data_IF_975214549253
#
_entry.id   IF_975214549253
#
_cell.length_a   1.000
_cell.length_b   1.000
_cell.length_c   1.000
_cell.angle_alpha   90.00
_cell.angle_beta   90.00
_cell.angle_gamma   90.00
#
_symmetry.space_group_name_H-M   'P 1'
#
loop_
_entity.id
_entity.type
_entity.pdbx_description
1 polymer ?
#
# COMPACT_ATOMS: atom_id res chain seq x y z
N UNK A 1 16.19 0.04 76.73
CA UNK A 1 15.13 1.18 75.98
C UNK A 1 15.21 0.22 74.35
N UNK A 2 14.29 -0.65 74.07
CA UNK A 2 14.50 -1.68 73.72
C UNK A 2 13.46 -0.86 72.14
N UNK A 3 14.29 -0.81 70.66
CA UNK A 3 13.51 -0.50 69.67
C UNK A 3 12.77 -1.62 68.90
N UNK A 4 11.63 -1.50 69.18
CA UNK A 4 10.80 -2.46 68.24
C UNK A 4 10.75 -1.83 66.81
N UNK A 5 12.00 -2.62 65.81
CA UNK A 5 11.53 -2.79 64.75
C UNK A 5 10.30 -2.89 64.39
N UNK A 6 9.40 -1.76 63.14
CA UNK A 6 8.05 -2.20 62.54
C UNK A 6 8.24 -3.38 61.83
N UNK A 7 8.13 -4.09 61.61
CA UNK A 7 7.92 -5.55 60.21
C UNK A 7 6.84 -4.62 59.56
N UNK A 8 7.36 -4.22 58.20
CA UNK A 8 7.42 -3.72 56.38
C UNK A 8 6.31 -5.29 56.64
N UNK A 9 5.21 -5.06 56.50
CA UNK A 9 4.43 -6.19 55.64
C UNK A 9 4.39 -6.24 54.13
N UNK A 10 5.01 -6.77 52.88
CA UNK A 10 5.09 -6.61 51.86
C UNK A 10 3.29 -6.52 51.43
N UNK A 11 3.15 -5.55 50.85
CA UNK A 11 1.32 -5.03 50.10
C UNK A 11 2.51 -5.94 48.95
N UNK A 12 1.97 -7.33 49.02
CA UNK A 12 1.79 -8.67 47.37
C UNK A 12 0.38 -7.77 46.57
N UNK A 13 0.54 -6.79 45.84
CA UNK A 13 -0.65 -6.51 45.18
C UNK A 13 -0.64 -7.65 44.44
N UNK A 14 -1.06 -8.67 44.73
CA UNK A 14 -1.84 -9.57 43.37
C UNK A 14 -2.97 -8.84 42.69
N UNK A 15 -2.18 -8.24 41.34
CA UNK A 15 -3.48 -7.80 40.33
C UNK A 15 -4.90 -8.67 40.67
N UNK A 16 -5.88 -7.73 40.47
CA UNK A 16 -6.65 -8.52 40.27
C UNK A 16 -7.09 -9.15 39.36
N UNK A 17 -6.54 -10.87 39.14
CA UNK A 17 -6.96 -12.12 38.22
C UNK A 17 -8.47 -11.04 37.72
N UNK A 18 -9.09 -10.98 36.91
CA UNK A 18 -9.86 -10.17 35.94
C UNK A 18 -10.66 -11.64 35.14
N UNK A 19 -11.74 -12.24 36.07
CA UNK A 19 -12.35 -13.60 35.28
C UNK A 19 -12.62 -13.77 33.82
N UNK A 20 -12.76 -12.43 33.34
CA UNK A 20 -12.60 -12.58 32.20
C UNK A 20 -11.08 -12.86 30.86
N UNK A 21 -10.25 -12.71 31.88
CA UNK A 21 -8.65 -13.31 31.34
C UNK A 21 -8.27 -14.62 31.41
N UNK A 22 -9.06 -15.58 32.05
CA UNK A 22 -9.46 -16.99 32.54
C UNK A 22 -10.77 -17.43 31.35
N UNK A 23 -11.23 -16.70 31.10
CA UNK A 23 -12.19 -17.51 29.94
C UNK A 23 -11.60 -17.20 28.68
N UNK A 24 -11.01 -15.71 28.07
CA UNK A 24 -10.27 -15.58 27.19
C UNK A 24 -9.52 -16.65 27.07
N UNK A 25 -8.23 -17.16 27.97
CA UNK A 25 -7.47 -18.12 27.75
C UNK A 25 -7.86 -19.51 27.57
N UNK A 26 -8.84 -20.32 28.11
CA UNK A 26 -10.21 -20.98 27.93
C UNK A 26 -10.30 -21.23 26.11
N UNK A 27 -11.31 -19.88 25.79
CA UNK A 27 -11.20 -20.07 24.36
C UNK A 27 -10.28 -20.13 23.91
N UNK A 28 -8.83 -19.04 23.26
CA UNK A 28 -7.50 -19.93 23.13
C UNK A 28 -7.76 -21.26 22.81
N UNK A 29 -7.40 -21.78 23.80
CA UNK A 29 -7.42 -23.05 24.22
C UNK A 29 -8.04 -24.12 23.36
N UNK A 30 -9.09 -23.65 23.49
CA UNK A 30 -10.45 -24.55 22.87
C UNK A 30 -10.23 -24.19 21.25
N UNK A 31 -10.06 -23.19 20.83
CA UNK A 31 -9.99 -22.09 19.48
C UNK A 31 -8.74 -23.07 18.74
N UNK A 32 -7.46 -23.25 19.61
CA UNK A 32 -6.34 -23.87 18.89
C UNK A 32 -6.52 -25.06 18.83
N UNK A 33 -7.44 -25.77 19.93
CA UNK A 33 -7.70 -27.07 19.22
C UNK A 33 -8.33 -27.29 18.34
N UNK A 34 -9.69 -26.50 18.13
CA UNK A 34 -10.56 -26.98 17.07
C UNK A 34 -9.94 -26.52 15.13
N UNK A 35 -8.79 -25.39 15.68
CA UNK A 35 -7.85 -25.24 14.78
C UNK A 35 -7.09 -26.50 14.05
N UNK A 36 -6.22 -26.82 14.98
CA UNK A 36 -5.52 -28.18 14.88
C UNK A 36 -6.58 -29.54 14.44
N UNK A 37 -7.96 -29.48 14.73
CA UNK A 37 -8.85 -30.86 14.28
C UNK A 37 -8.84 -30.34 12.90
N UNK A 38 -9.21 -29.17 12.58
CA UNK A 38 -9.57 -29.27 11.18
C UNK A 38 -8.50 -28.99 9.94
N UNK A 39 -7.03 -28.83 10.56
CA UNK A 39 -5.89 -28.90 9.52
C UNK A 39 -6.02 -30.84 9.35
N UNK A 40 -6.15 -31.43 10.27
CA UNK A 40 -6.13 -32.84 10.54
C UNK A 40 -7.26 -33.17 9.38
N UNK A 41 -8.52 -32.18 9.52
CA UNK A 41 -9.68 -33.21 8.22
C UNK A 41 -9.19 -32.64 7.38
N UNK A 42 -8.44 -31.41 6.83
CA UNK A 42 -8.10 -31.09 5.72
C UNK A 42 -7.11 -31.88 5.05
N UNK A 43 -6.32 -32.60 6.10
CA UNK A 43 -5.10 -32.90 5.27
C UNK A 43 -5.63 -34.63 4.93
N UNK A 44 -6.51 -34.91 5.87
CA UNK A 44 -7.21 -36.62 5.51
C UNK A 44 -8.57 -36.56 4.12
N UNK A 45 -8.60 -35.37 4.21
CA UNK A 45 -9.42 -35.24 2.92
C UNK A 45 -8.80 -35.05 2.06
N UNK A 46 -7.72 -34.12 1.80
CA UNK A 46 -6.52 -34.35 0.46
C UNK A 46 -6.40 -35.71 0.12
N UNK A 47 -5.85 -36.65 1.65
CA UNK A 47 -5.00 -37.63 0.63
C UNK A 47 -6.22 -39.05 0.16
N UNK A 48 -7.41 -38.72 0.23
CA UNK A 48 -8.71 -39.17 -0.24
C UNK A 48 -9.03 -38.53 -1.40
N UNK A 49 -8.91 -37.11 -1.05
CA UNK A 49 -9.20 -37.06 -3.17
C UNK A 49 -7.82 -37.21 -3.74
N UNK A 50 -6.21 -37.79 -2.98
CA UNK A 50 -5.23 -38.00 -4.41
C UNK A 50 -4.81 -36.54 -4.43
N UNK A 51 -4.95 -35.59 -3.66
CA UNK A 51 -4.46 -33.96 -4.20
C UNK A 51 -3.19 -33.62 -3.11
N UNK A 52 -2.84 -32.65 -3.54
CA UNK A 52 -1.48 -32.33 -2.54
C UNK A 52 -2.26 -31.62 -1.50
N UNK A 53 -1.62 -31.52 0.44
CA UNK A 53 -2.36 -31.02 1.02
C UNK A 53 -2.16 -29.40 0.80
N UNK A 54 -0.94 -29.12 0.77
CA UNK A 54 -0.67 -27.81 -0.03
C UNK A 54 -1.90 -26.94 -1.26
N UNK A 55 -1.65 -27.61 -2.20
CA UNK A 55 -3.22 -27.48 -2.92
C UNK A 55 -4.67 -27.17 -2.79
N UNK A 56 -5.03 -28.33 -1.01
CA UNK A 56 -5.98 -27.90 -0.70
C UNK A 56 -6.18 -27.38 0.02
N UNK A 57 -5.21 -26.77 0.94
CA UNK A 57 -5.23 -25.72 1.65
C UNK A 57 -5.38 -24.56 1.06
N UNK A 58 -4.66 -24.32 0.06
CA UNK A 58 -4.61 -23.10 -1.00
C UNK A 58 -5.93 -22.58 -0.99
N UNK A 59 -6.77 -23.80 -1.94
CA UNK A 59 -8.26 -23.70 -2.09
C UNK A 59 -9.43 -23.78 -1.38
N UNK A 60 -9.33 -23.64 -0.30
CA UNK A 60 -10.15 -23.91 1.29
C UNK A 60 -9.53 -22.53 1.99
N UNK A 61 -8.47 -21.73 1.90
CA UNK A 61 -8.23 -20.54 2.31
C UNK A 61 -8.65 -19.34 1.35
N UNK A 62 -8.74 -20.03 0.09
CA UNK A 62 -9.38 -19.04 -1.38
C UNK A 62 -10.90 -19.00 -1.37
N UNK A 63 -11.30 -20.04 -0.55
CA UNK A 63 -12.95 -20.42 -0.32
C UNK A 63 -13.26 -19.46 1.03
N UNK A 64 -12.23 -19.36 1.98
CA UNK A 64 -12.67 -18.74 3.29
C UNK A 64 -12.13 -17.34 2.84
N UNK A 65 -11.30 -16.36 1.84
CA UNK A 65 -11.35 -15.54 1.71
C UNK A 65 -12.70 -15.12 0.92
N UNK A 66 -13.47 -15.46 0.27
CA UNK A 66 -14.25 -15.44 -0.37
C UNK A 66 -15.24 -15.26 0.62
N UNK A 67 -15.16 -16.41 1.24
CA UNK A 67 -17.06 -16.02 2.41
C UNK A 67 -16.42 -14.52 3.06
N UNK A 68 -15.05 -14.26 3.79
CA UNK A 68 -15.18 -13.61 4.63
C UNK A 68 -15.37 -12.20 3.98
N UNK A 69 -14.89 -11.87 2.51
CA UNK A 69 -15.22 -10.95 1.39
C UNK A 69 -16.75 -10.84 1.05
N UNK A 70 -17.01 -11.66 0.64
CA UNK A 70 -18.31 -11.83 0.74
C UNK A 70 -19.25 -11.49 1.51
N UNK A 71 -19.55 -11.72 2.61
CA UNK A 71 -19.61 -11.15 3.87
C UNK A 71 -20.61 -9.84 3.94
N UNK A 72 -19.98 -8.78 3.49
CA UNK A 72 -20.54 -7.25 3.41
C UNK A 72 -21.69 -7.19 2.23
N UNK A 73 -22.15 -8.37 1.83
CA UNK A 73 -23.07 -8.17 0.58
C UNK A 73 -24.39 -8.91 0.87
N UNK A 74 -24.14 -9.85 2.41
CA UNK A 74 -25.34 -10.82 2.60
C UNK A 74 -26.11 -10.46 3.75
N UNK A 75 -26.13 -9.08 4.47
CA UNK A 75 -26.78 -9.13 5.51
C UNK A 75 -28.00 -8.31 4.81
N UNK A 76 -28.18 -7.88 3.78
CA UNK A 76 -29.64 -7.79 3.37
C UNK A 76 -30.11 -8.65 2.40
N UNK A 77 -31.33 -9.45 3.37
CA UNK A 77 -32.05 -10.98 2.48
C UNK A 77 -32.28 -11.26 1.21
N UNK A 78 -31.59 -11.71 0.36
CA UNK A 78 -32.35 -12.35 -0.55
C UNK A 78 -32.71 -12.06 -1.60
N UNK A 79 -31.80 -10.47 -2.35
CA UNK A 79 -31.99 -10.19 -3.54
C UNK A 79 -30.53 -10.25 -3.92
N UNK A 80 -30.51 -10.53 -5.21
CA UNK A 80 -29.90 -10.68 -6.27
C UNK A 80 -28.97 -9.71 -7.08
N UNK A 81 -29.55 -8.38 -6.46
CA UNK A 81 -29.61 -7.17 -7.17
C UNK A 81 -28.75 -6.20 -6.59
N UNK A 82 -27.19 -6.09 -7.18
CA UNK A 82 -26.30 -4.93 -7.31
C UNK A 82 -26.25 -3.94 -6.16
N UNK A 83 -25.56 -4.20 -5.07
CA UNK A 83 -25.07 -3.19 -4.72
C UNK A 83 -25.14 -2.15 -5.63
N UNK A 84 -25.67 -0.79 -4.88
CA UNK A 84 -26.14 0.51 -5.38
C UNK A 84 -24.89 0.96 -5.81
N UNK A 85 -24.66 1.31 -7.27
CA UNK A 85 -22.84 1.97 -7.45
C UNK A 85 -22.84 2.93 -6.58
N UNK A 86 -23.48 3.60 -5.54
CA UNK A 86 -23.28 4.65 -4.18
C UNK A 86 -22.56 3.48 -3.06
N UNK A 87 -22.97 2.58 -2.93
CA UNK A 87 -22.71 1.38 -1.83
C UNK A 87 -21.29 1.36 -1.85
N UNK A 88 -21.18 1.04 -3.28
CA UNK A 88 -19.55 0.26 -3.20
C UNK A 88 -18.84 0.88 -3.19
N UNK A 89 -18.00 2.85 -2.56
CA UNK A 89 -17.46 3.23 -2.21
C UNK A 89 -17.30 3.16 -1.10
N UNK A 90 -18.25 2.97 -0.26
CA UNK A 90 -18.28 2.75 1.31
C UNK A 90 -18.01 1.28 1.60
N UNK A 91 -18.19 0.38 1.13
CA UNK A 91 -17.69 -1.49 1.20
C UNK A 91 -16.18 -1.21 0.75
N UNK A 92 -15.50 -0.46 -0.36
CA UNK A 92 -14.65 -0.94 -0.41
C UNK A 92 -13.37 0.36 0.26
N UNK A 93 -14.01 1.09 1.03
CA UNK A 93 -13.40 1.54 2.22
C UNK A 93 -13.31 1.25 3.48
N UNK A 94 -14.10 0.19 3.87
CA UNK A 94 -14.40 -0.46 4.85
C UNK A 94 -13.03 -1.04 4.88
N UNK A 95 -13.19 -1.98 3.50
CA UNK A 95 -11.99 -3.44 3.63
C UNK A 95 -10.66 -2.55 3.35
N UNK A 96 -10.43 -1.03 2.88
CA UNK A 96 -8.88 -0.88 3.06
C UNK A 96 -8.88 0.02 4.53
N UNK A 97 -9.86 0.52 5.18
CA UNK A 97 -9.77 0.27 6.88
C UNK A 97 -9.24 -0.47 7.38
N UNK A 98 -10.08 -2.16 7.46
CA UNK A 98 -9.70 -3.55 8.05
C UNK A 98 -8.24 -3.55 7.26
N UNK A 99 -7.78 -3.88 6.21
CA UNK A 99 -6.59 -3.35 6.09
C UNK A 99 -5.41 -2.90 6.39
N UNK A 100 -5.67 -1.39 7.05
CA UNK A 100 -5.34 -0.93 7.27
C UNK A 100 -4.69 -0.91 8.78
N UNK A 101 -5.67 -1.25 9.51
CA UNK A 101 -5.58 -1.91 11.04
C UNK A 101 -4.66 -3.27 11.08
N UNK A 102 -4.77 -4.18 10.03
CA UNK A 102 -4.34 -5.25 10.28
C UNK A 102 -2.66 -4.80 9.71
N UNK A 103 -2.51 -3.91 8.96
CA UNK A 103 -0.81 -3.63 8.74
C UNK A 103 -0.46 -2.78 9.67
N UNK A 104 -1.21 -2.33 10.60
CA UNK A 104 -0.72 -1.46 12.17
C UNK A 104 -0.54 -2.16 12.95
N UNK A 105 -1.17 -3.45 13.10
CA UNK A 105 -1.02 -4.36 14.24
C UNK A 105 0.12 -4.96 13.63
N UNK A 106 0.08 -5.47 12.49
CA UNK A 106 1.67 -5.97 12.60
C UNK A 106 2.92 -5.44 12.16
N UNK A 107 2.53 -4.04 12.36
CA UNK A 107 4.17 -3.17 12.90
C UNK A 107 4.27 -3.24 14.04
N UNK A 108 3.27 -2.92 15.28
CA UNK A 108 3.32 -3.55 16.31
C UNK A 108 4.00 -4.43 16.53
N UNK A 109 3.41 -5.99 16.30
CA UNK A 109 3.35 -7.45 16.62
C UNK A 109 5.28 -7.40 16.50
N UNK A 110 5.60 -6.81 14.89
CA UNK A 110 6.67 -7.51 14.29
C UNK A 110 7.37 -6.42 13.71
N UNK A 111 7.33 -5.00 13.82
CA UNK A 111 8.48 -4.17 13.73
C UNK A 111 8.06 -3.37 12.20
N UNK A 112 7.12 -4.21 11.29
CA UNK A 112 7.51 -4.24 9.91
C UNK A 112 6.68 -3.16 9.81
N UNK A 113 7.07 -2.03 9.04
CA UNK A 113 6.63 -0.79 8.48
C UNK A 113 6.24 -0.54 6.91
N UNK A 114 4.58 -0.06 6.83
CA UNK A 114 4.04 -0.64 5.27
C UNK A 114 2.94 0.70 5.19
N UNK A 115 2.98 0.46 3.70
CA UNK A 115 1.76 1.83 3.77
C UNK A 115 1.20 1.13 2.32
N UNK A 116 -0.33 1.36 2.59
CA UNK A 116 -0.84 1.05 0.91
C UNK A 116 -1.67 2.43 0.39
N UNK A 117 -1.80 2.61 -1.17
CA UNK A 117 -2.35 3.66 -1.70
C UNK A 117 -3.55 3.21 -2.20
N UNK A 118 -4.35 3.53 -2.32
CA UNK A 118 -6.02 2.96 -3.51
C UNK A 118 -5.82 4.35 -4.24
N UNK A 119 -6.65 4.03 -4.95
CA UNK A 119 -7.33 5.70 -5.36
C UNK A 119 -8.40 4.82 -6.25
N UNK A 120 -9.68 5.43 -6.57
CA UNK A 120 -10.12 5.11 -7.89
C UNK A 120 -10.54 6.48 -8.74
N UNK A 121 -10.02 5.43 -9.92
CA UNK A 121 -9.89 6.59 -11.19
C UNK A 121 -11.81 7.01 -12.01
N UNK A 122 -12.69 6.18 -11.68
CA UNK A 122 -13.80 6.54 -12.12
C UNK A 122 -14.55 8.15 -11.23
N UNK A 123 -14.09 7.45 -9.68
CA UNK A 123 -14.93 9.06 -8.88
C UNK A 123 -13.72 9.93 -8.88
N UNK A 124 -14.08 11.02 -9.37
CA UNK A 124 -13.45 12.66 -10.06
C UNK A 124 -12.44 12.77 -8.08
N UNK A 125 -13.71 13.06 -7.31
CA UNK A 125 -13.45 13.53 -6.15
C UNK A 125 -12.43 12.56 -5.09
N UNK A 126 -12.17 11.52 -5.61
CA UNK A 126 -11.54 10.86 -4.89
C UNK A 126 -10.60 11.02 -4.33
N UNK A 127 -9.75 11.69 -3.34
CA UNK A 127 -8.44 12.06 -2.97
C UNK A 127 -7.78 11.13 -2.72
N UNK A 128 -7.89 9.88 -3.00
CA UNK A 128 -7.35 8.46 -2.80
C UNK A 128 -7.32 8.11 -1.16
N UNK A 129 -7.09 6.61 -1.14
CA UNK A 129 -7.07 6.48 0.36
C UNK A 129 -5.55 6.09 0.89
N UNK A 130 -4.92 6.55 1.99
CA UNK A 130 -3.17 6.21 2.66
C UNK A 130 -3.75 5.43 4.04
N UNK A 131 -3.76 4.28 4.06
CA UNK A 131 -3.24 3.01 4.97
C UNK A 131 -2.00 2.90 5.04
N UNK A 132 -1.94 1.70 6.43
CA UNK A 132 -0.97 0.86 6.74
C UNK A 132 -0.46 1.73 8.00
N UNK A 133 0.96 1.54 8.09
CA UNK A 133 1.70 1.87 9.23
C UNK A 133 2.07 2.96 9.58
N UNK A 134 1.98 3.81 10.68
CA UNK A 134 1.88 5.44 10.86
C UNK A 134 2.94 6.18 10.10
N UNK A 135 3.96 4.76 10.46
CA UNK A 135 5.69 5.35 9.78
C UNK A 135 5.86 5.31 8.40
N UNK A 136 5.03 4.31 7.61
CA UNK A 136 5.04 4.01 6.45
C UNK A 136 4.21 5.19 5.76
N UNK A 137 3.06 5.89 6.38
CA UNK A 137 1.98 6.91 5.83
C UNK A 137 3.15 7.85 6.10
N UNK A 138 3.50 7.96 7.00
CA UNK A 138 4.53 9.53 7.06
C UNK A 138 5.44 9.80 5.84
N UNK A 139 6.25 8.37 5.98
CA UNK A 139 7.35 8.25 4.89
C UNK A 139 7.14 8.52 3.58
N UNK A 140 5.66 8.28 3.01
CA UNK A 140 4.83 8.45 1.67
C UNK A 140 4.36 9.67 1.46
N UNK A 141 4.10 10.17 2.25
CA UNK A 141 3.97 12.16 2.64
C UNK A 141 5.31 12.66 2.59
N UNK A 142 6.14 12.44 3.12
CA UNK A 142 7.06 13.41 3.14
C UNK A 142 8.23 12.86 1.48
N UNK A 143 7.80 11.92 0.96
CA UNK A 143 8.77 11.84 -0.39
C UNK A 143 7.80 12.88 -1.10
N UNK A 144 9.20 13.26 -2.08
CA UNK A 144 8.57 14.28 -2.94
C UNK A 144 7.93 13.92 -4.36
N UNK A 145 6.81 14.21 -4.61
CA UNK A 145 5.16 13.98 -4.89
C UNK A 145 4.62 12.57 -4.42
N UNK A 146 4.98 12.62 -3.39
CA UNK A 146 3.89 11.64 -2.36
C UNK A 146 3.05 12.48 -2.45
N UNK A 147 1.99 12.00 -1.28
CA UNK A 147 1.30 12.46 -0.25
C UNK A 147 0.08 12.34 -1.40
N UNK A 148 -0.81 13.55 -1.19
CA UNK A 148 -2.10 14.31 -2.40
C UNK A 148 -1.63 14.47 -4.04
N UNK A 149 -0.56 14.85 -4.12
CA UNK A 149 -0.20 14.50 -5.64
C UNK A 149 0.56 13.63 -5.71
N UNK A 150 1.19 12.79 -4.52
CA UNK A 150 1.24 11.41 -5.67
C UNK A 150 -0.01 10.65 -5.75
N UNK A 151 -1.11 10.54 -5.09
CA UNK A 151 -1.60 9.96 -5.20
C UNK A 151 -2.57 10.70 -6.55
N UNK A 152 -3.00 11.67 -6.79
CA UNK A 152 -3.50 12.11 -8.10
C UNK A 152 -3.06 12.06 -9.33
N UNK A 153 -1.63 11.92 -9.57
CA UNK A 153 -0.69 11.34 -10.39
C UNK A 153 -0.91 9.81 -10.43
N UNK A 154 -0.65 9.15 -9.74
CA UNK A 154 -1.37 7.73 -9.77
C UNK A 154 -2.67 7.57 -10.55
N UNK A 155 -3.73 8.46 -10.07
CA UNK A 155 -5.18 8.17 -9.83
C UNK A 155 -4.72 8.53 -11.93
N UNK A 156 -4.68 9.58 -12.26
CA UNK A 156 -3.87 10.17 -14.03
C UNK A 156 -3.59 9.08 -14.41
N UNK A 157 -2.46 8.29 -13.56
CA UNK A 157 -1.67 6.95 -14.48
C UNK A 157 -3.35 5.65 -14.26
N UNK A 158 -3.66 5.54 -13.91
CA UNK A 158 -5.06 4.62 -13.69
C UNK A 158 -5.95 4.57 -14.62
N UNK A 159 -6.49 6.06 -15.04
CA UNK A 159 -7.28 6.51 -15.91
C UNK A 159 -6.88 6.35 -16.97
N UNK A 160 -5.34 6.24 -17.40
CA UNK A 160 -4.76 6.31 -19.09
C UNK A 160 -4.60 4.68 -18.90
N UNK A 161 -4.66 3.63 -18.20
CA UNK A 161 -4.43 2.69 -18.53
C UNK A 161 -6.12 1.27 -18.51
N UNK A 162 -6.77 1.85 -17.38
CA UNK A 162 -7.99 1.30 -17.63
C UNK A 162 -9.09 1.53 -19.06
N UNK A 163 -9.19 0.40 -19.74
CA UNK A 163 -9.74 0.36 -20.69
C UNK A 163 -11.22 0.47 -20.80
N UNK A 164 -11.26 1.98 -21.19
CA UNK A 164 -12.50 2.88 -20.94
C UNK A 164 -13.71 1.65 -22.38
N UNK A 165 -14.14 0.40 -21.06
CA UNK A 165 -15.30 -0.35 -21.66
C UNK A 165 -16.68 0.47 -22.69
N UNK A 166 -16.58 1.25 -23.00
CA UNK A 166 -17.64 2.22 -23.09
C UNK A 166 -16.97 2.19 -24.74
N UNK A 167 -17.90 1.92 -25.62
CA UNK A 167 -17.64 2.03 -27.42
C UNK A 167 -17.08 0.67 -27.83
N UNK A 168 -18.12 -0.64 -27.53
CA UNK A 168 -17.53 -1.15 -28.80
C UNK A 168 -19.17 -1.71 -29.18
N UNK A 169 -19.98 -0.46 -29.71
CA UNK A 169 -21.30 -1.04 -29.75
C UNK A 169 -21.57 -0.12 -31.59
N UNK A 170 -21.43 -1.17 -32.02
CA UNK A 170 -21.84 -1.45 -33.58
C UNK A 170 -21.36 0.21 -34.55
N UNK A 171 -20.78 -0.85 -35.26
CA UNK A 171 -20.12 -0.64 -36.72
C UNK A 171 -21.49 0.14 -37.60
N UNK A 172 -21.38 1.64 -37.63
CA UNK A 172 -22.84 2.56 -38.33
C UNK A 172 -21.95 3.32 -39.19
N UNK A 173 -21.83 2.76 -40.55
CA UNK A 173 -21.09 3.60 -41.47
C UNK A 173 -22.00 4.92 -41.61
N UNK A 174 -21.86 6.02 -41.14
CA UNK A 174 -22.05 7.31 -41.58
C UNK A 174 -20.65 8.43 -41.52
N UNK A 175 -20.38 8.34 -42.30
CA UNK A 175 -19.43 9.16 -43.25
C UNK A 175 -20.41 10.80 -42.09
N UNK A 176 -19.48 11.52 -41.95
CA UNK A 176 -19.62 12.99 -41.39
C UNK A 176 -18.82 13.41 -40.84
N UNK A 177 -17.75 13.85 -41.34
CA UNK A 177 -16.65 14.76 -40.60
C UNK A 177 -16.43 15.32 -38.83
N UNK A 178 -16.44 14.56 -38.42
CA UNK A 178 -15.69 15.16 -37.13
C UNK A 178 -14.87 15.72 -36.83
N UNK A 179 -15.12 17.32 -36.85
CA UNK A 179 -14.35 18.47 -36.54
C UNK A 179 -13.63 17.90 -35.81
N UNK A 180 -12.58 18.16 -35.83
CA UNK A 180 -10.70 17.98 -34.53
C UNK A 180 -10.90 19.06 -33.89
N UNK A 181 -11.51 18.23 -32.60
CA UNK A 181 -11.33 19.44 -31.73
C UNK A 181 -10.44 20.55 -31.18
N UNK A 182 -10.71 21.62 -30.87
CA UNK A 182 -9.74 22.89 -31.12
C UNK A 182 -8.82 22.03 -30.48
N UNK A 183 -7.36 22.22 -30.73
CA UNK A 183 -6.31 22.24 -29.54
C UNK A 183 -6.09 22.92 -28.47
N UNK A 184 -6.46 22.09 -27.10
CA UNK A 184 -6.54 23.08 -25.76
C UNK A 184 -5.38 23.66 -25.41
N UNK A 185 -5.03 24.99 -25.74
CA UNK A 185 -4.03 25.52 -25.45
C UNK A 185 -3.14 25.89 -24.07
N UNK A 186 -2.30 24.90 -24.30
CA UNK A 186 -1.46 24.84 -22.86
C UNK A 186 -0.96 26.32 -22.60
N UNK A 187 -0.76 26.37 -21.48
CA UNK A 187 -0.16 27.99 -20.95
C UNK A 187 1.36 27.68 -21.50
N UNK A 188 1.85 28.65 -22.01
CA UNK A 188 3.27 28.45 -22.47
C UNK A 188 4.50 28.19 -21.40
N UNK A 189 4.33 28.50 -19.95
CA UNK A 189 4.89 28.24 -19.11
C UNK A 189 5.29 26.90 -18.79
N UNK A 190 3.85 26.44 -19.06
CA UNK A 190 4.24 25.12 -18.57
C UNK A 190 4.31 24.02 -19.70
N UNK A 191 4.46 24.38 -20.64
CA UNK A 191 5.23 23.79 -21.88
C UNK A 191 6.87 24.06 -22.17
N UNK A 192 6.76 25.01 -21.53
CA UNK A 192 8.39 25.08 -20.89
C UNK A 192 9.06 24.01 -19.96
N UNK A 193 7.90 24.06 -18.77
CA UNK A 193 8.33 23.02 -17.64
C UNK A 193 8.26 21.93 -17.86
N UNK A 194 7.43 21.02 -18.95
CA UNK A 194 6.85 19.65 -19.12
C UNK A 194 8.72 19.45 -20.40
N UNK A 195 8.88 20.29 -21.19
CA UNK A 195 9.87 19.91 -21.94
C UNK A 195 11.21 20.03 -21.15
N UNK A 196 11.28 20.93 -20.34
CA UNK A 196 12.97 20.54 -19.61
C UNK A 196 12.98 19.70 -18.81
N UNK A 197 11.96 19.11 -18.28
CA UNK A 197 11.71 17.85 -17.43
C UNK A 197 11.37 16.47 -18.46
N UNK A 198 10.94 16.71 -19.32
CA UNK A 198 10.82 15.27 -20.67
C UNK A 198 12.09 15.24 -20.98
N UNK A 199 13.06 15.91 -21.12
CA UNK A 199 14.48 15.75 -22.27
C UNK A 199 15.10 15.90 -20.51
N UNK A 200 15.19 16.26 -19.58
CA UNK A 200 16.27 15.71 -18.56
C UNK A 200 16.09 14.08 -18.29
N UNK A 201 14.50 14.09 -18.01
CA UNK A 201 14.17 12.37 -17.60
C UNK A 201 14.86 11.58 -19.08
N UNK A 202 14.28 11.85 -19.93
CA UNK A 202 15.07 11.33 -21.82
C UNK A 202 16.47 11.21 -21.40
N UNK A 203 17.40 12.33 -20.99
CA UNK A 203 18.67 12.04 -21.18
C UNK A 203 19.61 11.21 -20.26
N UNK A 204 18.86 11.29 -18.52
CA UNK A 204 19.30 10.25 -17.55
C UNK A 204 18.93 9.06 -17.65
N UNK A 205 17.85 8.44 -18.65
CA UNK A 205 17.11 7.53 -18.44
C UNK A 205 18.22 6.53 -20.37
N UNK A 206 18.82 7.54 -20.88
CA UNK A 206 19.51 6.77 -22.03
C UNK A 206 21.26 6.98 -21.33
N UNK A 207 21.48 7.96 -21.08
CA UNK A 207 22.77 8.00 -20.54
C UNK A 207 23.06 7.07 -19.12
N UNK A 208 21.95 6.65 -18.73
CA UNK A 208 22.24 5.93 -17.34
C UNK A 208 22.83 6.44 -15.89
N UNK A 209 23.47 7.81 -16.06
CA UNK A 209 23.54 9.18 -15.04
C UNK A 209 22.63 9.74 -14.35
N UNK A 210 22.31 9.52 -13.20
CA UNK A 210 20.97 10.17 -12.68
C UNK A 210 21.24 11.83 -12.33
N UNK A 211 22.46 12.21 -12.64
CA UNK A 211 22.82 13.13 -12.26
C UNK A 211 23.05 14.11 -13.84
N UNK A 212 22.73 13.32 -14.67
CA UNK A 212 23.40 14.22 -16.05
C UNK A 212 22.24 15.13 -16.24
N UNK A 213 23.14 16.46 -16.70
CA UNK A 213 22.12 17.84 -16.85
C UNK A 213 22.86 18.03 -18.57
N UNK A 214 21.85 18.62 -19.54
CA UNK A 214 22.26 19.35 -20.73
C UNK A 214 22.42 20.51 -20.62
N UNK A 215 23.37 21.27 -20.67
CA UNK A 215 23.39 22.76 -21.13
C UNK A 215 23.25 23.20 -22.87
N UNK A 216 21.87 23.48 -22.73
CA UNK A 216 21.40 23.79 -23.90
C UNK A 216 22.31 24.92 -24.87
N UNK A 217 22.93 25.75 -24.24
CA UNK A 217 24.51 26.46 -25.04
C UNK A 217 25.71 25.59 -25.51
N UNK A 218 25.97 24.50 -24.94
CA UNK A 218 26.66 23.29 -25.24
C UNK A 218 26.25 21.90 -25.36
N UNK A 219 25.42 21.65 -27.02
CA UNK A 219 24.90 20.43 -26.91
C UNK A 219 26.29 19.18 -27.36
N UNK A 220 27.66 19.73 -27.28
CA UNK A 220 28.89 18.97 -27.68
C UNK A 220 29.04 18.53 -26.43
N UNK A 221 28.65 18.86 -24.82
CA UNK A 221 29.20 18.40 -23.87
C UNK A 221 27.89 16.99 -23.76
N UNK A 222 27.21 16.96 -24.30
CA UNK A 222 26.52 15.22 -24.37
C UNK A 222 27.46 14.32 -24.70
N UNK A 223 28.71 14.33 -25.66
CA UNK A 223 29.44 13.62 -25.74
C UNK A 223 30.06 12.80 -24.30
N UNK A 224 30.22 13.74 -23.23
CA UNK A 224 30.71 13.30 -21.82
C UNK A 224 29.73 12.39 -21.39
N UNK A 225 28.66 12.22 -21.66
CA UNK A 225 27.94 11.20 -21.22
C UNK A 225 27.78 10.82 -22.02
N UNK A 226 28.34 10.29 -23.06
CA UNK A 226 28.21 8.87 -24.73
C UNK A 226 26.86 8.76 -25.20
N UNK A 227 26.12 9.82 -25.24
CA UNK A 227 24.78 10.41 -25.68
C UNK A 227 25.26 11.32 -26.78
N UNK A 228 24.28 11.63 -27.80
CA UNK A 228 24.05 13.12 -28.86
C UNK A 228 22.71 12.82 -28.75
N UNK A 229 21.56 14.15 -28.81
CA UNK A 229 20.38 14.42 -29.69
C UNK A 229 20.39 14.67 -30.88
N UNK A 230 19.69 13.58 -31.69
CA UNK A 230 19.00 13.28 -32.75
C UNK A 230 17.87 13.82 -33.51
N UNK A 231 17.59 14.21 -34.55
CA UNK A 231 16.06 14.64 -34.51
C UNK A 231 15.86 16.31 -34.21
N UNK A 232 16.93 17.32 -34.11
CA UNK A 232 16.73 18.43 -34.00
C UNK A 232 15.93 19.17 -34.86
N UNK A 233 14.66 19.67 -35.17
CA UNK A 233 14.23 20.39 -36.28
C UNK A 233 15.20 21.16 -36.47
N UNK A 234 15.05 21.46 -38.36
CA UNK A 234 16.25 22.50 -38.76
C UNK A 234 15.77 23.53 -39.22
N UNK A 235 14.02 24.17 -38.42
CA UNK A 235 13.08 25.14 -38.52
C UNK A 235 13.64 25.81 -36.99
N UNK A 236 13.61 25.32 -36.16
CA UNK A 236 14.15 25.78 -34.69
C UNK A 236 15.67 25.84 -34.52
N UNK A 237 16.00 27.39 -34.30
CA UNK A 237 17.61 27.51 -33.68
C UNK A 237 17.76 26.31 -32.38
N UNK A 238 19.15 25.71 -32.49
CA UNK A 238 19.30 25.41 -31.00
C UNK A 238 19.82 25.93 -30.30
N UNK A 239 18.97 26.74 -29.67
CA UNK A 239 19.13 27.90 -28.45
C UNK A 239 18.66 26.82 -27.22
N UNK A 240 18.60 28.08 -26.04
CA UNK A 240 17.83 28.04 -24.95
C UNK A 240 16.03 27.87 -24.75
N UNK A 241 15.71 26.72 -24.50
CA UNK A 241 13.95 26.66 -24.08
C UNK A 241 13.25 28.18 -23.82
N UNK A 242 14.46 28.57 -22.84
CA UNK A 242 13.55 30.04 -22.49
C UNK A 242 13.77 30.98 -23.24
N UNK A 243 14.40 30.76 -24.41
CA UNK A 243 14.43 32.29 -25.09
C UNK A 243 13.83 31.78 -26.64
N UNK A 244 13.27 30.50 -27.08
CA UNK A 244 12.31 29.95 -27.76
C UNK A 244 10.94 30.50 -27.82
N UNK A 245 10.27 30.76 -28.98
CA UNK A 245 8.95 31.32 -29.01
C UNK A 245 8.23 30.18 -28.55
N UNK A 246 6.88 30.37 -27.82
CA UNK A 246 5.86 29.49 -27.32
C UNK A 246 5.75 28.19 -28.22
N UNK A 247 5.12 28.44 -29.56
CA UNK A 247 4.78 27.91 -30.57
C UNK A 247 6.26 26.67 -30.91
N UNK A 248 7.42 27.15 -31.21
CA UNK A 248 8.74 26.34 -30.88
C UNK A 248 8.83 25.31 -29.37
N UNK A 249 8.47 26.07 -28.29
CA UNK A 249 9.05 25.05 -27.28
C UNK A 249 7.80 23.69 -27.17
N UNK A 250 6.51 23.99 -27.96
CA UNK A 250 5.97 23.26 -28.21
C UNK A 250 5.46 22.21 -29.00
N UNK A 251 6.46 22.62 -30.16
CA UNK A 251 6.75 21.61 -31.22
C UNK A 251 7.52 20.80 -31.21
N UNK A 252 9.02 21.49 -29.95
CA UNK A 252 9.59 20.71 -29.49
C UNK A 252 9.61 19.59 -28.34
N UNK A 253 8.16 19.77 -27.90
CA UNK A 253 7.82 18.97 -26.60
C UNK A 253 6.90 17.56 -27.63
N UNK A 254 6.25 17.53 -28.66
CA UNK A 254 5.34 16.97 -29.36
C UNK A 254 6.96 16.28 -30.09
N UNK A 255 7.57 16.97 -30.60
CA UNK A 255 8.77 15.71 -31.35
C UNK A 255 9.49 14.80 -30.25
N UNK A 256 9.68 15.24 -28.80
CA UNK A 256 10.05 14.28 -27.78
C UNK A 256 9.20 13.19 -27.72
N UNK A 257 7.60 13.52 -27.62
CA UNK A 257 6.62 13.16 -27.19
C UNK A 257 6.76 11.99 -28.16
N UNK A 258 6.63 12.51 -29.67
CA UNK A 258 6.45 11.42 -30.88
C UNK A 258 8.06 10.16 -31.07
N UNK A 259 8.81 10.66 -29.78
CA UNK A 259 9.99 10.43 -30.19
C UNK A 259 11.07 10.54 -31.67
N UNK A 260 10.69 11.36 -31.86
CA UNK A 260 11.67 12.39 -33.56
C UNK A 260 12.80 12.59 -32.56
N UNK A 261 12.40 13.30 -31.89
CA UNK A 261 13.61 14.22 -31.32
C UNK A 261 14.34 13.43 -29.74
N UNK A 262 14.99 13.21 -29.81
CA UNK A 262 15.45 11.70 -28.77
C UNK A 262 16.87 11.64 -28.60
N UNK A 263 17.56 11.01 -27.25
CA UNK A 263 18.83 11.24 -27.18
C UNK A 263 19.02 9.44 -27.90
N UNK A 264 20.33 9.19 -28.43
CA UNK A 264 20.69 8.54 -28.53
C UNK A 264 22.16 8.52 -28.15
N UNK A 265 22.68 7.21 -27.77
CA UNK A 265 23.86 6.12 -27.18
C UNK A 265 24.83 6.68 -28.31
N UNK A 266 26.03 7.58 -28.30
CA UNK A 266 26.84 7.33 -29.22
C UNK A 266 27.73 6.41 -28.60
N UNK A 267 27.72 5.43 -29.24
CA UNK A 267 28.66 3.98 -29.38
C UNK A 267 29.89 5.28 -29.71
N UNK A 268 30.33 5.23 -28.13
CA UNK A 268 32.10 6.07 -28.41
C UNK A 268 33.29 4.54 -29.20
N UNK A 269 33.35 4.62 -30.63
CA UNK A 269 33.72 3.52 -31.38
C UNK A 269 34.77 4.20 -31.70
N UNK A 270 35.55 3.69 -30.15
CA UNK A 270 37.23 3.58 -30.48
C UNK A 270 38.03 4.69 -29.91
N UNK A 271 37.33 5.37 -28.49
CA UNK A 271 38.29 6.21 -28.00
C UNK A 271 38.27 6.18 -26.80
N UNK A 272 39.48 4.78 -26.69
CA UNK A 272 40.07 4.62 -25.63
C UNK A 272 40.70 5.87 -25.31
N UNK A 273 40.49 6.33 -23.80
CA UNK A 273 41.30 7.20 -22.84
C UNK A 273 42.73 6.33 -22.83
N UNK A 274 44.18 6.71 -23.29
CA UNK A 274 45.30 6.52 -22.47
C UNK A 274 45.04 6.20 -21.14
N UNK A 275 44.53 4.84 -20.71
CA UNK A 275 44.90 4.77 -19.62
C UNK A 275 46.29 5.45 -18.84
N UNK A 276 46.70 6.35 -17.75
CA UNK A 276 47.95 6.16 -17.26
C UNK A 276 48.43 4.55 -17.02
N UNK A 277 49.14 4.17 -17.40
CA UNK A 277 50.06 3.05 -17.18
C UNK A 277 50.57 2.88 -15.94
N UNK A 278 49.83 2.71 -15.22
CA UNK A 278 50.43 1.95 -13.28
C UNK A 278 51.20 0.91 -13.39
N UNK A 279 52.39 0.55 -13.53
CA UNK A 279 53.43 -0.64 -13.73
C UNK A 279 52.57 -1.49 -12.87
N UNK A 280 52.57 -2.78 -13.83
CA UNK A 280 52.70 -4.00 -12.93
C UNK A 280 52.05 -4.56 -11.87
N UNK A 281 50.98 -5.43 -11.53
CA UNK A 281 51.35 -6.72 -10.75
C UNK A 281 50.49 -7.77 -11.42
N UNK A 282 50.61 -8.76 -11.60
CA UNK A 282 50.37 -10.02 -12.46
C UNK A 282 49.64 -11.01 -11.53
N UNK A 283 48.30 -11.35 -11.90
CA UNK A 283 47.17 -12.48 -11.28
C UNK A 283 46.34 -12.95 -12.87
N UNK A 284 46.27 -14.27 -13.46
CA UNK A 284 45.63 -14.47 -14.11
C UNK A 284 43.90 -15.69 -13.22
N UNK A 285 43.51 -14.98 -13.01
CA UNK A 285 41.95 -15.79 -12.87
C UNK A 285 40.76 -15.08 -12.92
N UNK A 286 39.73 -16.09 -13.61
CA UNK A 286 38.56 -15.84 -13.94
C UNK A 286 37.56 -15.44 -12.76
N UNK A 287 36.75 -14.49 -12.74
CA UNK A 287 35.74 -13.98 -12.12
C UNK A 287 34.54 -14.21 -12.89
N UNK A 288 33.94 -15.57 -12.29
CA UNK A 288 32.21 -15.70 -12.54
C UNK A 288 31.94 -15.35 -11.83
N UNK A 289 30.94 -14.46 -12.20
CA UNK A 289 30.30 -13.33 -11.54
C UNK A 289 29.54 -13.55 -10.41
N UNK A 290 30.43 -12.50 -9.25
CA UNK A 290 29.86 -12.64 -7.60
C UNK A 290 28.89 -12.45 -7.38
N UNK A 291 27.38 -13.39 -7.34
CA UNK A 291 26.36 -12.97 -6.25
C UNK A 291 26.28 -12.77 -5.11
N UNK A 292 27.19 -12.87 -4.32
CA UNK A 292 27.77 -13.18 -2.69
C UNK A 292 26.80 -11.74 -1.46
N UNK A 293 26.42 -10.70 -2.52
CA UNK A 293 25.39 -9.93 -1.63
C UNK A 293 24.33 -9.78 -1.65
N UNK A 294 23.70 -10.91 -2.12
CA UNK A 294 22.22 -11.39 -2.45
C UNK A 294 21.76 -12.04 -1.40
N UNK A 295 22.21 -12.81 -0.35
CA UNK A 295 21.97 -13.97 0.38
C UNK A 295 22.47 -13.85 1.78
N UNK A 296 21.21 -13.38 2.38
CA UNK A 296 21.83 -13.40 4.17
C UNK A 296 21.12 -14.61 4.47
N UNK A 297 22.15 -15.65 4.90
CA UNK A 297 21.43 -16.89 5.43
C UNK A 297 21.10 -17.13 6.49
N UNK A 298 22.07 -16.50 7.47
CA UNK A 298 21.97 -16.36 9.18
C UNK A 298 21.10 -15.36 10.03
N UNK A 299 20.21 -15.20 9.54
CA UNK A 299 18.56 -15.15 10.18
C UNK A 299 18.48 -16.21 11.29
N UNK A 300 19.44 -16.97 12.17
CA UNK A 300 19.27 -18.27 12.64
C UNK A 300 19.38 -17.55 13.84
N UNK A 301 18.29 -16.98 15.03
CA UNK A 301 19.32 -16.69 16.20
C UNK A 301 18.09 -17.81 17.10
N UNK A 302 19.28 -18.63 17.30
CA UNK A 302 18.90 -19.60 18.22
C UNK A 302 19.49 -19.14 19.68
N UNK A 303 17.85 -18.74 20.10
CA UNK A 303 18.43 -18.52 22.25
C UNK A 303 17.94 -20.16 22.61
N UNK A 304 19.12 -21.14 22.55
CA UNK A 304 19.00 -22.05 23.69
C UNK A 304 19.66 -21.92 25.02
N UNK A 305 19.46 -21.39 26.21
CA UNK A 305 19.00 -21.53 27.59
C UNK A 305 19.62 -22.75 27.66
N UNK A 306 20.73 -23.18 28.04
CA UNK A 306 21.46 -24.33 28.38
C UNK A 306 20.86 -24.68 29.63
N UNK A 307 20.39 -26.07 29.95
CA UNK A 307 20.69 -26.86 31.02
C UNK A 307 21.52 -28.65 31.14
N UNK A 308 22.59 -28.33 31.47
CA UNK A 308 23.39 -29.59 31.38
C UNK A 308 22.90 -30.29 32.40
N UNK A 309 22.73 -31.78 32.28
CA UNK A 309 22.77 -32.74 33.06
C UNK A 309 23.10 -34.30 32.50
N UNK A 310 24.03 -34.73 32.79
CA UNK A 310 24.22 -36.50 32.81
C UNK A 310 23.98 -37.26 31.64
N UNK A 311 24.47 -38.08 31.04
CA UNK A 311 24.29 -39.09 30.51
C UNK A 311 25.31 -40.38 31.01
N UNK A 312 24.43 -40.91 32.20
CA UNK A 312 25.18 -42.32 32.37
C UNK A 312 23.85 -43.52 31.41
N UNK A 313 24.96 -44.77 31.03
CA UNK A 313 24.24 -45.73 29.99
C UNK A 313 23.87 -46.76 30.55
N UNK A 314 22.63 -47.38 30.14
CA UNK A 314 21.88 -48.56 29.79
C UNK A 314 20.29 -48.40 28.71
N UNK A 315 20.67 -49.40 27.84
CA UNK A 315 20.50 -50.68 27.35
C UNK A 315 19.46 -51.47 28.08
N UNK A 316 18.47 -52.04 27.21
CA UNK A 316 17.62 -52.78 27.60
C UNK A 316 16.39 -52.19 27.20
N UNK A 317 15.82 -53.78 26.35
CA UNK A 317 15.13 -53.96 25.33
C UNK A 317 13.37 -54.11 25.50
N UNK A 318 12.96 -54.09 23.88
CA UNK A 318 11.28 -54.40 23.68
C UNK A 318 10.41 -54.89 24.60
N UNK A 319 9.17 -54.47 24.48
CA UNK A 319 8.23 -55.61 23.68
C UNK A 319 7.44 -55.24 22.58
N UNK A 320 7.17 -55.62 21.58
CA UNK A 320 5.93 -55.70 20.49
C UNK A 320 4.75 -55.83 21.27
N UNK A 321 3.94 -55.39 21.30
CA UNK A 321 2.06 -55.75 21.65
C UNK A 321 1.57 -55.42 20.59
N UNK A 322 1.06 -56.64 19.46
CA UNK A 322 -0.10 -56.59 18.54
C UNK A 322 -1.34 -56.71 19.35
N UNK A 323 -2.64 -55.37 18.77
CA UNK A 323 -3.73 -56.36 19.07
C UNK A 323 -4.42 -55.94 17.99
N UNK A 324 -5.29 -57.24 17.63
CA UNK A 324 -6.38 -57.13 16.42
C UNK A 324 -7.20 -57.60 17.27
N UNK A 325 -8.36 -56.79 16.70
CA UNK A 325 -9.58 -56.44 17.10
C UNK A 325 -10.38 -56.34 15.92
N UNK A 326 -11.20 -57.94 16.10
CA UNK A 326 -12.09 -58.21 15.28
C UNK A 326 -13.66 -57.94 16.01
N UNK A 327 -14.33 -56.99 14.80
CA UNK A 327 -15.56 -56.71 15.76
C UNK A 327 -16.26 -56.84 14.58
N UNK A 328 -17.43 -57.93 14.42
CA UNK A 328 -18.23 -58.16 13.70
C UNK A 328 -19.60 -57.70 14.21
N UNK A 329 -20.45 -56.90 13.82
CA UNK A 329 -21.73 -57.03 13.56
C UNK A 329 -22.98 -56.11 12.42
N UNK A 330 -23.68 -57.35 12.18
CA UNK A 330 -24.77 -57.13 11.37
C UNK A 330 -25.27 -55.80 11.10
N UNK A 331 -26.00 -55.23 9.95
CA UNK A 331 -26.65 -55.81 9.08
C UNK A 331 -28.05 -55.37 8.48
N UNK A 332 -28.53 -54.72 7.19
CA UNK A 332 -29.65 -54.37 6.85
C UNK A 332 -30.65 -52.99 7.74
N UNK A 333 -31.19 -52.05 6.76
CA UNK A 333 -31.25 -52.15 5.49
C UNK A 333 -31.85 -50.90 4.58
N UNK A 334 -32.00 -50.78 3.63
CA UNK A 334 -32.19 -50.00 2.46
C UNK A 334 -33.53 -49.05 3.16
N UNK A 335 -33.68 -47.78 2.84
CA UNK A 335 -34.56 -47.35 2.65
C UNK A 335 -34.47 -45.95 1.68
N UNK A 336 -35.04 -45.76 0.51
CA UNK A 336 -35.61 -44.98 -0.23
C UNK A 336 -36.44 -43.61 0.28
N UNK A 337 -36.08 -42.42 -0.15
CA UNK A 337 -37.35 -41.25 0.72
C UNK A 337 -37.11 -40.39 -1.16
N UNK A 338 -38.08 -40.52 -2.18
CA UNK A 338 -39.26 -40.27 -2.59
C UNK A 338 -39.51 -38.43 -2.14
N UNK A 339 -39.91 -38.50 -3.79
CA UNK A 339 -40.04 -37.04 -3.95
C UNK A 339 -41.73 -36.99 -3.55
N UNK A 340 -41.52 -36.21 -2.76
CA UNK A 340 -43.29 -35.78 -2.18
C UNK A 340 -43.51 -33.90 -2.70
N UNK A 341 -44.19 -34.31 -3.61
CA UNK A 341 -44.84 -33.01 -4.70
C UNK A 341 -45.88 -32.57 -3.66
N UNK A 342 -46.09 -31.40 -2.60
CA UNK A 342 -46.91 -30.86 -2.32
C UNK A 342 -47.68 -29.60 -2.69
N UNK A 343 -49.04 -29.50 -2.77
CA UNK A 343 -49.01 -28.43 -3.79
C UNK A 343 -49.50 -26.78 -3.07
N UNK A 344 -49.75 -26.07 -3.93
CA UNK A 344 -49.97 -24.27 -3.56
C UNK A 344 -50.83 -24.08 -2.58
N UNK A 345 -50.66 -23.45 -1.44
CA UNK A 345 -52.08 -23.01 -1.55
C UNK A 345 -51.47 -21.54 -0.77
N UNK A 346 -52.20 -20.48 -1.63
CA UNK A 346 -52.48 -19.48 -1.42
C UNK A 346 -52.65 -18.73 -0.06
N UNK A 347 -51.93 -18.10 0.43
CA UNK A 347 -52.07 -16.97 1.57
C UNK A 347 -52.43 -15.68 1.02
N UNK A 348 -53.40 -14.94 1.58
CA UNK A 348 -53.86 -13.88 1.28
C UNK A 348 -53.37 -12.69 1.85
N UNK A 349 -52.14 -11.62 1.59
CA UNK A 349 -51.85 -10.57 2.09
C UNK A 349 -52.09 -9.55 2.49
N UNK A 350 -52.63 -9.52 3.55
CA UNK A 350 -53.52 -8.39 3.84
C UNK A 350 -52.69 -7.25 4.23
N UNK A 351 -52.65 -5.90 3.47
CA UNK A 351 -51.78 -5.08 3.41
C UNK A 351 -52.06 -4.40 4.85
N UNK A 352 -50.53 -4.07 5.27
CA UNK A 352 -50.40 -2.64 6.42
C UNK A 352 -49.55 -1.48 5.48
N UNK A 353 -50.49 -0.65 5.37
CA UNK A 353 -50.63 0.46 4.83
C UNK A 353 -49.37 1.39 6.36
N UNK A 354 -48.14 1.06 6.48
CA UNK A 354 -47.39 2.41 7.08
C UNK A 354 -46.86 3.64 6.39
N UNK A 355 -47.83 4.71 6.57
CA UNK A 355 -46.84 5.88 6.40
C UNK A 355 -46.44 6.56 7.80
N UNK A 356 -45.43 6.30 7.56
CA UNK A 356 -44.27 6.90 8.16
C UNK A 356 -44.16 9.00 7.98
N UNK A 357 -45.06 9.51 8.54
CA UNK A 357 -45.08 10.94 9.07
C UNK A 357 -44.15 11.38 9.62
N UNK A 358 -42.96 12.19 8.73
CA UNK A 358 -42.47 12.97 9.28
C UNK A 358 -42.75 13.84 10.16
N UNK A 359 -42.53 13.87 11.54
CA UNK A 359 -42.46 15.23 12.14
C UNK A 359 -41.19 15.49 12.49
N UNK A 360 -40.71 16.74 11.93
CA UNK A 360 -39.38 17.26 12.76
C UNK A 360 -39.36 18.03 13.43
N UNK A 361 -38.79 17.39 14.52
CA UNK A 361 -38.75 17.87 16.14
C UNK A 361 -37.27 18.39 16.35
N UNK A 362 -37.30 20.40 16.47
CA UNK A 362 -36.83 21.30 16.85
C UNK A 362 -36.49 20.90 18.65
N UNK A 363 -35.79 19.55 18.98
CA UNK A 363 -35.00 19.46 19.95
C UNK A 363 -34.12 19.19 20.11
N UNK A 364 -32.75 19.65 19.71
CA UNK A 364 -31.29 19.26 20.12
C UNK A 364 -30.66 20.72 20.68
N UNK A 365 -31.12 21.43 21.30
CA UNK A 365 -29.93 22.50 21.63
C UNK A 365 -30.12 22.29 23.27
N UNK A 366 -30.54 21.88 24.38
CA UNK A 366 -30.01 22.01 25.41
C UNK A 366 -29.35 20.87 26.04
N UNK A 367 -28.28 20.55 26.15
CA UNK A 367 -27.77 19.81 27.03
C UNK A 367 -26.19 19.97 27.32
N UNK A 368 -25.63 21.42 28.30
CA UNK A 368 -24.45 21.00 28.88
C UNK A 368 -24.48 21.94 29.99
N UNK A 369 -24.21 21.14 30.86
CA UNK A 369 -24.03 21.30 32.37
C UNK A 369 -25.08 20.10 33.11
N UNK A 370 -24.34 19.26 33.31
CA UNK A 370 -24.59 18.96 34.67
C UNK A 370 -23.42 17.15 34.99
N UNK A 371 -22.61 18.09 35.88
CA UNK A 371 -21.20 17.55 36.22
C UNK A 371 -21.68 15.75 36.65
N UNK A 372 -20.49 15.04 36.16
CA UNK A 372 -20.60 13.32 36.67
C UNK A 372 -19.14 13.50 37.06
N UNK A 373 -18.88 13.25 38.18
CA UNK A 373 -17.57 13.21 38.97
C UNK A 373 -17.25 11.65 38.56
N UNK A 374 -16.45 11.59 38.13
CA UNK A 374 -15.29 10.09 38.02
C UNK A 374 -14.32 10.01 37.04
N UNK A 375 -13.96 10.84 36.15
CA UNK A 375 -13.14 10.81 34.55
C UNK A 375 -11.88 11.06 34.68
N UNK A 376 -10.57 11.31 35.64
CA UNK A 376 -9.65 11.34 35.57
C UNK A 376 -8.55 10.71 36.37
N UNK A 377 -8.83 9.51 36.01
CA UNK A 377 -7.59 8.09 36.28
C UNK A 377 -6.83 7.66 35.31
N UNK A 378 -6.69 8.52 33.91
CA UNK A 378 -5.69 8.47 32.96
C UNK A 378 -4.82 9.40 32.88
N UNK A 379 -3.98 10.30 33.05
CA UNK A 379 -3.14 11.21 33.39
C UNK A 379 -2.46 11.46 32.39
N UNK A 380 -3.43 11.85 31.55
CA UNK A 380 -3.55 12.98 29.79
C UNK A 380 -3.72 14.16 30.22
N UNK A 381 -2.57 14.99 30.77
CA UNK A 381 -2.95 16.77 30.81
C UNK A 381 -2.91 17.14 29.66
N UNK A 382 -4.56 17.51 29.01
CA UNK A 382 -4.05 17.91 27.44
C UNK A 382 -4.27 19.23 28.25
N UNK A 383 -3.12 20.20 28.15
CA UNK A 383 -3.11 21.54 28.07
C UNK A 383 -3.96 22.21 27.37
N UNK A 384 -5.18 22.94 27.07
CA UNK A 384 -6.08 23.66 26.59
C UNK A 384 -5.31 24.89 25.59
N UNK A 385 -4.81 24.28 24.43
CA UNK A 385 -4.32 25.47 22.95
C UNK A 385 -4.94 26.78 23.84
N UNK A 386 -3.95 27.82 24.71
CA UNK A 386 -4.14 29.07 25.01
C UNK A 386 -3.77 29.86 23.75
N UNK A 387 -5.32 30.29 23.07
CA UNK A 387 -5.49 31.29 22.22
C UNK A 387 -4.95 32.56 22.06
N UNK A 388 -3.65 32.79 23.23
CA UNK A 388 -3.18 34.59 23.32
C UNK A 388 -2.02 33.88 23.41
N UNK A 389 -1.27 32.93 22.27
CA UNK A 389 0.13 33.29 22.10
C UNK A 389 -0.01 34.54 21.03
N UNK A 390 0.60 35.67 21.30
CA UNK A 390 1.12 36.53 20.36
C UNK A 390 2.18 36.48 20.04
N UNK A 391 2.39 36.16 18.97
CA UNK A 391 3.84 35.62 17.99
C UNK A 391 4.23 37.18 18.15
N UNK A 392 5.70 36.97 19.16
CA UNK A 392 6.76 38.35 18.67
C UNK A 392 7.16 38.42 17.30
N UNK A 393 7.14 39.41 17.35
CA UNK A 393 7.65 39.50 15.44
C UNK A 393 9.09 39.23 14.75
N UNK A 394 8.83 37.71 14.67
CA UNK A 394 10.30 37.44 14.49
C UNK A 394 10.25 38.13 12.31
N UNK A 395 10.96 39.03 12.64
CA UNK A 395 11.33 39.94 11.62
C UNK A 395 12.03 38.79 10.33
N UNK A 396 11.32 38.25 9.75
CA UNK A 396 11.77 37.60 8.62
C UNK A 396 12.61 38.44 7.74
N UNK A 397 13.81 38.95 7.65
CA UNK A 397 14.53 39.44 7.11
C UNK A 397 14.70 39.09 5.15
N UNK A 398 13.62 39.69 4.69
CA UNK A 398 13.63 38.84 3.32
C UNK A 398 14.52 39.31 2.33
N UNK A 399 15.06 38.04 1.72
CA UNK A 399 16.86 37.54 1.23
C UNK A 399 16.60 38.67 -0.17
N UNK A 400 15.13 39.08 -0.79
CA UNK A 400 15.71 39.71 -2.04
C UNK A 400 16.02 41.22 -1.52
N UNK A 401 15.50 41.96 0.10
CA UNK A 401 15.67 43.15 0.29
C UNK A 401 17.48 43.05 0.57
N UNK A 402 17.86 42.16 1.07
CA UNK A 402 19.64 41.99 1.56
C UNK A 402 20.25 42.34 0.08
N UNK A 403 19.44 41.70 -1.05
CA UNK A 403 19.85 41.99 -2.39
C UNK A 403 20.06 43.13 -3.16
N UNK A 404 19.07 43.71 -3.06
CA UNK A 404 19.23 45.33 -2.98
C UNK A 404 20.29 46.03 -2.69
N UNK A 405 20.41 45.90 -1.04
CA UNK A 405 21.39 46.63 0.19
C UNK A 405 22.71 46.41 -0.35
N UNK A 406 22.80 45.15 -1.61
CA UNK A 406 24.39 45.12 -1.42
C UNK A 406 24.64 45.32 -3.20
N UNK A 407 23.16 45.66 -3.99
CA UNK A 407 23.21 46.40 -5.17
C UNK A 407 23.95 48.41 -5.24
N UNK A 408 23.51 48.45 -3.85
CA UNK A 408 23.66 49.99 -3.63
C UNK A 408 24.55 50.85 -2.99
N UNK A 409 25.86 49.63 -2.45
CA UNK A 409 26.68 50.19 -1.90
C UNK A 409 28.21 49.42 -2.97
N UNK A 410 28.01 49.22 -3.84
CA UNK A 410 28.76 49.06 -4.92
C UNK A 410 28.93 50.07 -5.73
N UNK A 411 27.98 50.87 -6.17
CA UNK A 411 28.08 52.51 -6.93
C UNK A 411 28.62 53.90 -6.13
N UNK A 412 29.26 53.34 -5.10
CA UNK A 412 29.95 54.24 -4.28
C UNK A 412 31.24 54.07 -4.36
N UNK A 413 32.00 53.38 -4.88
CA UNK A 413 33.51 53.38 -5.16
C UNK A 413 33.90 53.41 -6.22
#
# INVERSE_FOLDING_TARGET
>A
MSHTTPELSEYTSHPPETIDAQEDALFLERLDTFMQKSLAEIQAFAERESRSYDETKRSIAEWHAKTLFSVAGNNAGDSLGATTPEERPAQVRNVLIETSKVLESLSEVLGVQSFILAVDPQNPHDGGFLGGSLVGREFYRGLRGGGTAGASSFKIYAQKRVPSTQEEVVMQDSSTHSSPAPPTVRPSRQVKVDLYETIRSQLRNVSGIRKAEMKWTNPERLSLYGVRLVGWPSDIPAANPSSLKANQNQRLLELVEHGELKFEKTMITGLEAPQPTDTQRNTPETTAEDFSWAYDAEGGGDASVGCSIGSATAVESLPTSSSSLLLETAGHPMLSSSSGHLPNEGIDSLGNELTWTEEVGDDLLEAQHNGVPGFDEYGFHIEPWNETMKFEDVEEDNPIEQRARKRARSSES
#
